data_IF_037573844179
#
_entry.id   IF_037573844179
#
_cell.length_a   1.000
_cell.length_b   1.000
_cell.length_c   1.000
_cell.angle_alpha   90.00
_cell.angle_beta   90.00
_cell.angle_gamma   90.00
#
_symmetry.space_group_name_H-M   'P 1'
#
loop_
_entity.id
_entity.type
_entity.pdbx_description
1 polymer ?
#
# COMPACT_ATOMS: atom_id res chain seq x y z
N UNK A 1 -10.20 31.44 -2.68
CA UNK A 1 -9.81 30.45 -2.56
C UNK A 1 -9.80 29.58 -2.40
N UNK A 2 -9.99 29.62 -2.69
CA UNK A 2 -9.56 28.39 -2.42
C UNK A 2 -8.72 28.06 -2.14
N UNK A 3 -8.17 28.31 -2.33
CA UNK A 3 -7.57 27.62 -1.97
C UNK A 3 -6.76 27.52 -1.69
N UNK A 4 -5.91 27.15 -1.12
CA UNK A 4 -5.47 27.32 -0.45
C UNK A 4 -5.72 26.44 0.52
N UNK A 5 -7.04 25.79 0.65
CA UNK A 5 -7.32 24.71 1.33
C UNK A 5 -7.58 23.52 0.99
N UNK A 6 -7.07 23.44 -0.47
CA UNK A 6 -6.81 21.94 -0.80
C UNK A 6 -5.25 21.41 -0.14
N UNK A 7 -4.75 22.30 -0.12
CA UNK A 7 -3.30 22.10 0.64
C UNK A 7 -2.94 21.39 1.91
N UNK A 8 -3.89 21.81 2.66
CA UNK A 8 -4.17 21.83 4.34
C UNK A 8 -5.10 20.24 3.84
N UNK A 9 -5.93 19.86 2.96
CA UNK A 9 -6.81 19.02 3.57
C UNK A 9 -6.01 17.71 3.06
N UNK A 10 -5.06 17.84 2.07
CA UNK A 10 -4.86 16.47 1.35
C UNK A 10 -3.58 16.18 1.70
N UNK A 11 -3.02 16.56 3.39
CA UNK A 11 -1.68 15.77 3.65
C UNK A 11 -1.53 14.34 3.95
N UNK A 12 -0.91 13.47 3.24
CA UNK A 12 -1.10 12.06 3.75
C UNK A 12 0.49 11.74 3.37
N UNK A 13 0.75 10.82 3.56
CA UNK A 13 2.15 9.94 3.76
C UNK A 13 2.24 8.83 2.91
N UNK A 14 3.62 8.40 2.25
CA UNK A 14 3.54 7.07 1.53
C UNK A 14 4.49 6.21 2.27
N UNK A 15 3.96 4.92 1.83
CA UNK A 15 5.37 3.77 2.14
C UNK A 15 5.29 3.33 0.84
N UNK A 16 6.64 2.22 0.98
CA UNK A 16 6.51 1.39 -0.22
C UNK A 16 7.28 0.42 -0.13
N UNK A 17 6.08 -0.73 0.46
CA UNK A 17 6.71 -1.81 0.46
C UNK A 17 7.18 -2.84 -1.24
N UNK A 18 8.37 -3.35 -0.53
CA UNK A 18 9.01 -4.34 -1.73
C UNK A 18 8.97 -5.49 -1.55
N UNK A 19 8.41 -6.23 -2.63
CA UNK A 19 8.09 -7.67 -2.98
C UNK A 19 8.91 -8.25 -3.62
N UNK A 20 9.48 -9.02 -2.68
CA UNK A 20 9.91 -10.27 -3.76
C UNK A 20 8.99 -11.62 -3.81
N UNK A 21 9.46 -12.25 -4.76
CA UNK A 21 9.01 -13.77 -4.96
C UNK A 21 9.99 -14.56 -5.17
N UNK A 22 9.76 -15.73 -4.35
CA UNK A 22 10.62 -16.68 -4.43
C UNK A 22 10.34 -18.47 -4.56
N UNK A 23 10.90 -19.44 -5.79
CA UNK A 23 10.09 -20.65 -5.67
C UNK A 23 10.42 -21.32 -4.62
N UNK A 24 9.79 -22.46 -4.65
CA UNK A 24 10.04 -23.71 -3.10
C UNK A 24 11.26 -23.99 -3.01
N UNK A 25 12.47 -23.77 -4.46
CA UNK A 25 13.71 -24.11 -3.99
C UNK A 25 14.50 -22.84 -3.30
N UNK A 26 13.33 -21.84 -3.24
CA UNK A 26 14.40 -20.32 -2.81
C UNK A 26 14.88 -19.24 -3.90
N UNK A 27 14.92 -20.04 -4.86
CA UNK A 27 15.36 -19.33 -6.14
C UNK A 27 14.17 -17.84 -6.50
N UNK A 28 14.92 -17.00 -7.13
CA UNK A 28 14.22 -15.88 -7.67
C UNK A 28 13.32 -15.90 -8.46
N UNK A 29 11.64 -15.68 -8.74
CA UNK A 29 10.67 -15.76 -9.61
C UNK A 29 10.54 -14.29 -10.27
N UNK A 30 10.88 -14.28 -11.33
CA UNK A 30 10.48 -13.03 -12.11
C UNK A 30 9.20 -12.52 -12.16
N UNK A 31 8.04 -11.78 -11.30
CA UNK A 31 6.89 -11.26 -11.66
C UNK A 31 6.90 -10.13 -11.66
N UNK A 32 5.68 -9.40 -13.23
CA UNK A 32 5.89 -8.41 -13.42
C UNK A 32 4.82 -7.75 -12.87
N UNK A 33 4.60 -6.15 -12.98
CA UNK A 33 3.26 -5.79 -12.92
C UNK A 33 2.09 -6.47 -13.49
N UNK A 34 2.02 -6.86 -15.08
CA UNK A 34 1.07 -7.01 -15.38
C UNK A 34 0.96 -8.09 -15.49
N UNK A 35 1.76 -9.11 -14.62
CA UNK A 35 1.36 -10.35 -14.53
C UNK A 35 0.48 -10.27 -12.87
N UNK A 36 0.44 -9.21 -12.12
CA UNK A 36 -0.03 -8.95 -10.58
C UNK A 36 -1.47 -8.55 -11.27
N UNK A 37 -1.76 -7.19 -12.32
CA UNK A 37 -2.48 -6.58 -12.56
C UNK A 37 -3.54 -7.32 -13.28
N UNK A 38 -3.04 -8.33 -13.94
CA UNK A 38 -4.26 -9.00 -14.86
C UNK A 38 -5.02 -10.28 -13.63
N UNK A 39 -4.88 -10.17 -12.23
CA UNK A 39 -6.16 -10.98 -12.04
C UNK A 39 -7.55 -9.93 -11.60
N UNK A 40 -7.31 -8.78 -12.29
CA UNK A 40 -8.56 -7.93 -11.89
C UNK A 40 -8.69 -6.97 -13.45
N UNK A 41 -10.17 -7.22 -14.17
CA UNK A 41 -10.50 -6.86 -15.08
C UNK A 41 -9.50 -5.23 -15.49
N UNK A 42 -9.52 -4.38 -14.50
CA UNK A 42 -9.45 -2.91 -14.78
C UNK A 42 -8.36 -2.57 -13.49
N UNK A 43 -7.52 -1.62 -13.74
CA UNK A 43 -6.66 -1.03 -12.89
C UNK A 43 -7.20 -0.49 -11.34
N UNK A 44 -8.47 0.12 -11.54
CA UNK A 44 -9.48 0.64 -10.83
C UNK A 44 -9.99 -0.66 -9.61
N UNK A 45 -10.31 -1.85 -10.91
CA UNK A 45 -10.71 -2.68 -9.92
C UNK A 45 -9.89 -3.82 -8.84
N UNK A 46 -8.28 -3.61 -9.12
CA UNK A 46 -7.12 -4.31 -8.75
C UNK A 46 -7.41 -3.25 -7.46
N UNK A 47 -7.19 -1.92 -7.64
CA UNK A 47 -7.05 -0.77 -6.60
C UNK A 47 -7.69 -1.06 -5.20
N UNK A 48 -9.11 -1.50 -5.85
CA UNK A 48 -10.14 -1.65 -4.81
C UNK A 48 -9.96 -2.83 -4.10
N UNK A 49 -10.29 -3.60 -4.93
CA UNK A 49 -9.74 -4.92 -4.02
C UNK A 49 -9.12 -5.16 -3.28
N UNK A 50 -7.42 -4.91 -3.75
CA UNK A 50 -6.16 -4.61 -3.00
C UNK A 50 -6.48 -4.11 -1.61
N UNK A 51 -7.28 -2.72 -1.97
CA UNK A 51 -7.86 -2.03 -0.61
C UNK A 51 -8.13 -2.68 0.44
N UNK A 52 -9.80 -3.69 -0.02
CA UNK A 52 -10.24 -4.39 0.44
C UNK A 52 -9.79 -5.57 1.80
N UNK A 53 -9.36 -6.21 0.73
CA UNK A 53 -8.24 -7.85 1.23
C UNK A 53 -7.12 -7.04 2.10
N UNK A 54 -6.51 -6.10 1.52
CA UNK A 54 -4.88 -6.27 2.23
C UNK A 54 -4.86 -5.07 3.59
N UNK A 55 -5.07 -4.11 2.97
CA UNK A 55 -4.87 -2.76 3.51
C UNK A 55 -6.01 -2.35 5.07
N UNK A 56 -5.24 -1.68 5.62
CA UNK A 56 -6.17 -1.40 6.99
C UNK A 56 -6.84 -0.38 6.53
N UNK A 57 -7.90 0.01 7.09
CA UNK A 57 -8.94 1.63 6.78
C UNK A 57 -8.09 2.54 7.19
N UNK A 58 -8.16 3.37 6.56
CA UNK A 58 -7.51 4.72 5.85
C UNK A 58 -6.26 4.77 5.15
N UNK A 59 -5.95 3.58 4.69
CA UNK A 59 -4.51 3.35 3.09
C UNK A 59 -5.37 2.93 2.02
N UNK A 60 -4.23 3.55 1.14
CA UNK A 60 -5.01 3.07 -0.23
C UNK A 60 -3.66 2.47 -0.79
N UNK A 61 -4.09 1.98 -2.32
CA UNK A 61 -2.98 1.71 -3.10
C UNK A 61 -3.05 3.06 -4.32
N UNK A 62 -1.64 3.54 -4.33
CA UNK A 62 -1.40 4.87 -5.24
C UNK A 62 -0.80 4.43 -6.63
N UNK A 63 0.12 2.94 -6.38
CA UNK A 63 1.20 3.18 -7.73
C UNK A 63 1.82 1.88 -7.38
N UNK A 64 2.22 1.11 -8.48
CA UNK A 64 2.94 -0.08 -8.77
C UNK A 64 4.29 0.07 -9.65
N UNK A 65 5.29 -0.23 -8.90
CA UNK A 65 6.43 0.17 -9.51
C UNK A 65 7.12 -1.45 -10.62
N UNK A 66 7.53 -1.19 -11.46
CA UNK A 66 8.61 -1.91 -12.07
C UNK A 66 9.85 -2.33 -11.76
N UNK A 67 9.85 -3.54 -11.90
CA UNK A 67 11.68 -3.79 -11.58
C UNK A 67 11.28 -5.20 -10.27
N UNK A 68 11.97 -4.62 -9.23
CA UNK A 68 11.36 -5.60 -7.80
C UNK A 68 9.97 -4.80 -7.74
N UNK A 69 8.80 -5.61 -7.50
CA UNK A 69 7.73 -4.63 -7.64
C UNK A 69 7.80 -4.10 -6.39
N UNK A 70 7.22 -2.96 -6.12
CA UNK A 70 7.17 -2.17 -5.18
C UNK A 70 5.60 -1.33 -5.03
N UNK A 71 4.83 -1.76 -3.61
CA UNK A 71 3.30 -0.92 -4.13
C UNK A 71 3.41 0.38 -3.09
N UNK A 72 3.48 1.65 -3.75
CA UNK A 72 2.95 2.56 -3.12
C UNK A 72 1.74 2.79 -2.56
N UNK A 73 1.60 2.89 -1.40
CA UNK A 73 0.53 2.71 -0.39
C UNK A 73 0.57 3.99 0.60
N UNK A 74 -0.57 4.59 0.29
CA UNK A 74 -0.76 6.53 0.80
C UNK A 74 -1.84 5.82 2.42
N UNK A 75 -1.28 6.56 3.36
CA UNK A 75 -1.77 6.61 4.48
C UNK A 75 -2.14 7.61 4.92
N UNK A 76 -3.43 8.29 5.67
CA UNK A 76 -4.10 9.40 5.63
C UNK A 76 -4.35 9.57 6.97
N UNK A 77 -3.58 9.08 7.89
CA UNK A 77 -3.58 9.98 9.38
C UNK A 77 -2.81 8.88 10.27
N UNK A 78 -2.57 9.28 11.36
CA UNK A 78 -1.11 8.33 11.99
C UNK A 78 -2.04 7.00 12.56
N UNK A 79 -3.17 7.29 12.43
CA UNK A 79 -3.99 5.72 13.07
C UNK A 79 -4.15 4.56 11.90
N UNK A 80 -3.96 5.03 10.82
CA UNK A 80 -4.00 4.20 9.08
C UNK A 80 -2.43 3.90 9.11
N UNK A 81 -1.44 4.58 9.74
CA UNK A 81 -0.26 4.23 9.49
C UNK A 81 0.51 3.56 10.44
N UNK A 82 -0.39 3.36 11.56
CA UNK A 82 0.29 2.53 12.25
C UNK A 82 -0.46 1.44 12.25
N UNK A 83 -1.67 0.89 11.88
CA UNK A 83 -2.42 -0.27 11.38
C UNK A 83 -1.54 -0.92 10.35
N UNK A 84 -0.87 -0.22 9.54
CA UNK A 84 -0.37 -0.51 8.19
C UNK A 84 1.05 -1.21 8.91
N UNK A 85 1.84 -0.81 9.47
CA UNK A 85 2.62 -0.87 10.51
C UNK A 85 2.98 -2.25 11.60
N UNK A 86 1.75 -2.26 11.93
CA UNK A 86 1.38 -3.61 12.57
C UNK A 86 1.37 -4.81 12.14
N UNK A 87 0.61 -4.52 10.83
CA UNK A 87 0.35 -5.92 10.15
C UNK A 87 1.87 -6.42 9.73
N UNK A 88 2.35 -5.35 9.06
CA UNK A 88 3.41 -5.60 9.19
C UNK A 88 4.55 -6.57 9.61
N UNK A 89 4.65 -5.99 11.36
CA UNK A 89 5.28 -6.62 11.84
C UNK A 89 4.40 -7.94 12.05
N UNK A 90 3.32 -7.77 12.43
CA UNK A 90 3.26 -9.47 12.89
C UNK A 90 2.91 -10.36 11.66
N UNK A 91 3.43 -10.08 10.25
CA UNK A 91 3.71 -10.50 9.16
C UNK A 91 2.02 -11.18 8.62
N UNK A 92 0.99 -10.19 8.97
CA UNK A 92 -0.18 -10.06 8.31
C UNK A 92 -0.25 -9.39 6.91
N UNK A 93 0.39 -8.55 7.11
CA UNK A 93 0.20 -7.44 6.04
C UNK A 93 0.85 -8.94 4.58
N UNK A 94 2.17 -9.41 4.97
CA UNK A 94 2.82 -10.17 3.86
C UNK A 94 1.60 -11.38 3.63
N UNK A 95 1.25 -12.13 4.75
CA UNK A 95 0.12 -13.39 4.59
C UNK A 95 -0.91 -13.23 3.16
N UNK A 96 -1.50 -11.55 3.72
CA UNK A 96 -2.83 -11.11 3.10
C UNK A 96 -2.20 -10.63 1.60
N UNK A 97 -0.88 -10.32 1.56
CA UNK A 97 -0.47 -10.14 0.27
C UNK A 97 -0.03 -11.13 -0.71
N UNK A 98 0.65 -12.06 -0.01
CA UNK A 98 0.63 -13.39 -0.43
C UNK A 98 -0.52 -14.11 -1.18
N UNK A 99 -1.90 -13.76 -0.15
CA UNK A 99 -2.89 -14.81 -0.73
C UNK A 99 -3.54 -14.00 -1.84
N UNK A 100 -3.64 -12.99 -2.13
CA UNK A 100 -4.00 -11.74 -2.68
C UNK A 100 -3.22 -11.90 -4.24
N UNK A 101 -1.77 -11.54 -4.21
CA UNK A 101 -0.85 -11.51 -5.64
C UNK A 101 -0.68 -12.94 -6.16
N UNK A 102 -0.38 -13.85 -5.38
CA UNK A 102 0.53 -14.91 -5.61
C UNK A 102 -1.06 -16.12 -6.51
N UNK A 103 -1.43 -15.60 -7.96
CA UNK A 103 -2.20 -16.63 -8.13
C UNK A 103 -2.10 -17.69 -8.71
N UNK A 104 -2.53 -18.50 -9.68
CA UNK A 104 -2.44 -19.58 -9.68
C UNK A 104 -1.63 -19.34 -11.09
N UNK A 105 -1.66 -18.56 -12.18
CA UNK A 105 -0.90 -18.45 -13.18
C UNK A 105 0.45 -18.33 -12.53
N UNK A 106 0.67 -17.76 -11.98
CA UNK A 106 2.17 -17.26 -11.25
C UNK A 106 2.49 -18.43 -10.92
N UNK A 107 2.18 -19.38 -9.94
CA UNK A 107 2.73 -20.77 -9.71
C UNK A 107 2.62 -21.12 -10.52
N UNK A 108 1.82 -21.76 -11.86
CA UNK A 108 2.35 -22.44 -13.38
C UNK A 108 3.72 -21.99 -13.63
N UNK A 109 3.56 -20.88 -13.59
CA UNK A 109 5.00 -20.02 -14.24
C UNK A 109 6.10 -20.18 -13.62
N UNK A 110 5.86 -20.54 -12.28
CA UNK A 110 7.06 -20.51 -11.56
C UNK A 110 7.45 -22.38 -11.01
N UNK A 111 6.65 -22.96 -11.92
CA UNK A 111 6.97 -24.50 -11.78
C UNK A 111 6.18 -25.00 -10.11
N UNK A 112 5.54 -23.95 -9.50
CA UNK A 112 5.37 -24.70 -8.31
C UNK A 112 4.65 -23.38 -7.36
N UNK A 113 4.76 -24.02 -5.77
CA UNK A 113 4.57 -23.03 -4.87
C UNK A 113 5.47 -21.66 -4.71
N UNK A 114 5.05 -20.47 -4.46
CA UNK A 114 5.97 -19.26 -4.79
C UNK A 114 5.11 -18.56 -3.15
N UNK A 115 6.56 -18.20 -2.61
CA UNK A 115 6.38 -17.62 -1.41
C UNK A 115 6.69 -15.59 -1.44
N UNK A 116 5.86 -14.81 -1.22
CA UNK A 116 5.65 -13.88 -0.95
C UNK A 116 6.82 -12.97 -0.03
N UNK A 117 7.79 -11.95 -0.37
CA UNK A 117 8.12 -11.67 0.98
C UNK A 117 8.28 -10.42 0.88
N UNK A 118 7.73 -9.68 1.87
CA UNK A 118 7.63 -7.79 2.22
C UNK A 118 7.94 -7.13 2.80
N UNK A 119 8.89 -6.07 1.77
CA UNK A 119 9.75 -5.89 2.83
C UNK A 119 9.37 -3.80 3.21
N UNK A 120 9.30 -3.10 4.01
CA UNK A 120 9.18 -1.44 4.79
C UNK A 120 10.30 -1.25 5.37
N UNK A 121 10.94 -0.40 4.32
CA UNK A 121 11.87 0.07 5.36
C UNK A 121 11.88 0.74 6.51
N UNK A 122 11.97 0.45 7.70
CA UNK A 122 11.68 1.12 8.52
C UNK A 122 11.80 3.01 8.88
N UNK A 123 13.13 3.03 8.13
CA UNK A 123 13.27 5.16 8.43
C UNK A 123 12.15 5.48 7.26
N UNK A 124 11.84 4.41 6.16
CA UNK A 124 10.68 5.36 5.91
C UNK A 124 9.56 5.82 6.61
N UNK A 125 8.83 4.23 6.74
CA UNK A 125 7.76 4.42 8.08
C UNK A 125 8.53 5.89 9.14
N UNK A 126 9.04 5.54 9.74
CA UNK A 126 9.08 6.18 11.03
C UNK A 126 9.25 7.88 10.55
N UNK A 127 9.78 8.23 8.97
CA UNK A 127 9.91 9.65 8.69
C UNK A 127 8.66 9.85 8.03
N UNK A 128 7.79 8.98 7.78
CA UNK A 128 6.68 9.09 7.53
C UNK A 128 5.55 9.65 8.69
N UNK A 129 5.88 8.88 10.03
CA UNK A 129 5.16 8.77 11.05
C UNK A 129 5.58 10.51 11.35
N UNK A 130 6.70 10.96 11.40
CA UNK A 130 7.05 11.97 11.93
C UNK A 130 6.43 13.26 11.04
N UNK A 131 6.10 12.88 10.23
CA UNK A 131 5.55 14.14 8.67
C UNK A 131 3.76 14.17 9.11
N UNK A 132 3.57 12.79 9.60
CA UNK A 132 1.95 13.28 10.42
C UNK A 132 2.41 13.33 11.24
N UNK A 133 2.90 13.64 12.51
CA UNK A 133 2.71 13.70 13.65
C UNK A 133 3.08 15.41 13.85
N UNK A 134 4.13 16.01 12.79
CA UNK A 134 4.36 17.95 12.79
C UNK A 134 2.84 18.16 12.04
N UNK A 135 2.61 17.20 11.17
CA UNK A 135 1.16 18.10 10.46
C UNK A 135 0.40 17.72 11.17
N UNK A 136 0.31 16.87 11.92
CA UNK A 136 -0.93 17.39 13.67
C UNK A 136 -0.94 18.25 14.27
N UNK A 137 0.59 18.54 14.76
CA UNK A 137 0.81 19.30 15.58
C UNK A 137 0.50 21.13 15.28
N UNK A 138 0.75 21.03 13.83
CA UNK A 138 0.50 22.42 13.44
C UNK A 138 -0.60 22.72 13.02
N UNK A 139 -2.05 22.02 12.90
CA UNK A 139 -2.84 22.07 11.85
C UNK A 139 -4.21 21.57 12.79
N UNK A 140 -4.17 21.68 14.55
CA UNK A 140 -5.25 21.40 15.13
C UNK A 140 -6.78 21.64 14.35
N UNK A 141 -6.33 22.89 13.27
CA UNK A 141 -7.54 23.11 13.02
C UNK A 141 -8.04 22.37 11.49
N UNK A 142 -7.38 21.30 10.89
CA UNK A 142 -6.80 21.04 9.56
C UNK A 142 -7.59 19.69 9.99
N UNK A 143 -7.98 18.99 10.94
CA UNK A 143 -8.37 17.84 10.32
C UNK A 143 -9.81 17.87 11.01
N UNK A 144 -10.55 18.63 10.70
CA UNK A 144 -12.02 19.15 9.97
C UNK A 144 -12.20 18.64 8.88
N UNK A 145 -11.57 19.31 8.31
CA UNK A 145 -11.40 18.92 6.30
C UNK A 145 -11.39 17.77 5.93
N UNK A 146 -10.29 16.72 6.51
CA UNK A 146 -9.72 16.18 5.64
C UNK A 146 -10.79 14.88 5.29
N UNK A 147 -11.07 14.34 6.73
CA UNK A 147 -11.81 13.07 6.49
C UNK A 147 -12.16 12.66 5.35
N UNK A 148 -13.02 13.94 4.64
CA UNK A 148 -14.33 13.61 3.44
C UNK A 148 -13.44 13.29 2.50
N UNK A 149 -12.61 14.23 2.39
CA UNK A 149 -11.68 14.45 1.24
C UNK A 149 -10.63 13.55 1.02
N UNK A 150 -10.11 12.84 2.17
CA UNK A 150 -9.59 12.15 1.81
C UNK A 150 -9.87 10.69 1.25
N UNK A 151 -11.01 10.43 1.69
CA UNK A 151 -12.02 9.10 1.13
C UNK A 151 -12.28 9.62 -0.07
N UNK A 152 -12.09 10.30 -0.72
CA UNK A 152 -12.39 10.58 -2.26
C UNK A 152 -11.25 10.46 -2.77
N UNK A 153 -10.10 10.86 -2.36
CA UNK A 153 -9.17 10.47 -2.68
C UNK A 153 -9.09 8.92 -2.87
N UNK A 154 -9.00 8.32 -1.86
CA UNK A 154 -8.54 7.23 -2.23
C UNK A 154 -9.43 6.06 -2.78
N UNK A 155 -10.86 6.90 -3.14
CA UNK A 155 -11.95 6.44 -3.91
C UNK A 155 -11.46 6.62 -5.23
N UNK A 156 -10.75 7.66 -5.42
CA UNK A 156 -10.51 7.67 -7.07
C UNK A 156 -9.61 7.24 -7.52
N UNK A 157 -8.56 6.39 -6.43
CA UNK A 157 -7.68 5.71 -7.25
C UNK A 157 -7.99 3.97 -6.97
#
# INVERSE_FOLDING_TARGET
>A
MANVNPTISTLFVVVTPHCTFRNAAGGAVVVTTWMVLRRSPSMEEFVNAFKEAVLPLGNCLRAISEGSIRFTLQAENISALEALWQRYQTETLQKEMQEFLVTEEIKQLAGGEVTLTVQIDEDEYRNAMLDLIKSGTKGNYTFNIPAVMHDSLCEMN
#
